data_IF_642189038165
#
_entry.id   IF_642189038165
#
_cell.length_a   1.000
_cell.length_b   1.000
_cell.length_c   1.000
_cell.angle_alpha   90.00
_cell.angle_beta   90.00
_cell.angle_gamma   90.00
#
_symmetry.space_group_name_H-M   'P 1'
#
loop_
_entity.id
_entity.type
_entity.pdbx_description
1 polymer ?
#
# COMPACT_ATOMS: atom_id res chain seq x y z
N UNK A 1 -20.68 24.65 6.68
CA UNK A 1 -20.45 24.26 5.03
C UNK A 1 -21.17 23.12 4.98
N UNK A 2 -21.48 22.59 5.10
CA UNK A 2 -22.30 21.20 4.67
C UNK A 2 -24.08 21.93 4.52
N UNK A 3 -24.50 22.62 5.57
CA UNK A 3 -25.89 22.97 5.54
C UNK A 3 -25.40 24.22 3.94
N UNK A 4 -24.90 24.92 4.24
CA UNK A 4 -24.72 25.91 2.82
C UNK A 4 -24.22 25.14 1.50
N UNK A 5 -23.99 24.41 1.28
CA UNK A 5 -24.02 23.56 -0.03
C UNK A 5 -25.26 22.87 -0.45
N UNK A 6 -25.79 22.75 0.90
CA UNK A 6 -27.76 22.21 0.56
C UNK A 6 -28.51 23.05 0.04
N UNK A 7 -28.07 24.23 0.57
CA UNK A 7 -28.86 25.77 0.15
C UNK A 7 -28.79 26.50 -1.17
N UNK A 8 -27.34 26.19 -1.29
CA UNK A 8 -26.97 26.60 -3.04
C UNK A 8 -27.41 25.17 -4.30
N UNK A 9 -27.72 23.86 -3.43
CA UNK A 9 -28.43 23.15 -4.61
C UNK A 9 -29.95 23.12 -4.47
N UNK A 10 -30.67 23.81 -3.31
CA UNK A 10 -32.13 24.17 -3.69
C UNK A 10 -32.40 25.48 -4.87
N UNK A 11 -31.42 26.58 -4.28
CA UNK A 11 -31.27 27.41 -5.18
C UNK A 11 -31.11 27.66 -6.55
N UNK A 12 -30.49 26.24 -6.64
CA UNK A 12 -29.70 26.49 -8.29
C UNK A 12 -31.15 25.92 -9.16
N UNK A 13 -31.92 25.00 -8.92
CA UNK A 13 -33.08 24.77 -9.40
C UNK A 13 -34.11 25.93 -9.82
N UNK A 14 -34.18 26.95 -9.09
CA UNK A 14 -34.99 28.25 -9.28
C UNK A 14 -34.84 29.29 -9.88
N UNK A 15 -33.24 29.37 -10.92
CA UNK A 15 -33.17 30.24 -11.52
C UNK A 15 -32.82 30.21 -13.03
N UNK A 16 -33.69 29.70 -13.76
CA UNK A 16 -33.21 29.75 -15.34
C UNK A 16 -34.22 30.52 -15.98
N UNK A 17 -33.22 31.65 -16.40
CA UNK A 17 -33.21 32.64 -17.52
C UNK A 17 -32.33 33.63 -17.31
N UNK A 18 -31.61 33.61 -18.92
CA UNK A 18 -30.94 35.14 -18.80
C UNK A 18 -29.89 35.37 -18.64
N UNK A 19 -28.53 35.18 -19.70
CA UNK A 19 -26.63 36.25 -19.57
C UNK A 19 -26.42 35.08 -19.66
N UNK A 20 -24.80 35.33 -20.69
CA UNK A 20 -23.71 34.85 -20.95
C UNK A 20 -22.81 34.73 -20.02
N UNK A 21 -23.46 35.47 -18.37
CA UNK A 21 -22.52 35.55 -16.86
C UNK A 21 -23.11 34.36 -16.73
N UNK A 22 -24.42 34.12 -16.81
CA UNK A 22 -24.51 33.14 -15.94
C UNK A 22 -24.11 31.68 -16.30
N UNK A 23 -24.46 31.07 -17.43
CA UNK A 23 -23.02 30.24 -18.38
C UNK A 23 -21.79 29.99 -17.54
N UNK A 24 -21.06 30.78 -17.70
CA UNK A 24 -20.03 30.41 -16.59
C UNK A 24 -19.94 30.34 -15.46
N UNK A 25 -21.14 31.06 -14.57
CA UNK A 25 -21.00 30.88 -13.35
C UNK A 25 -21.99 28.94 -13.41
N UNK A 26 -22.41 28.86 -14.11
CA UNK A 26 -23.25 27.18 -13.98
C UNK A 26 -22.04 26.41 -14.16
N UNK A 27 -20.78 26.87 -15.24
CA UNK A 27 -19.60 25.82 -15.48
C UNK A 27 -18.51 25.92 -14.60
N UNK A 28 -18.58 27.26 -13.68
CA UNK A 28 -17.94 27.03 -12.47
C UNK A 28 -18.37 26.48 -11.18
N UNK A 29 -19.43 26.16 -10.84
CA UNK A 29 -20.42 25.70 -9.93
C UNK A 29 -20.53 24.44 -10.07
N UNK A 30 -20.72 23.91 -11.33
CA UNK A 30 -20.81 22.28 -11.40
C UNK A 30 -19.51 22.08 -11.44
N UNK A 31 -18.33 22.50 -11.67
CA UNK A 31 -16.99 22.08 -11.42
C UNK A 31 -16.34 21.61 -10.43
N UNK A 32 -16.85 22.74 -9.27
CA UNK A 32 -16.53 22.58 -7.59
C UNK A 32 -17.88 21.69 -7.09
N UNK A 33 -19.35 21.54 -7.67
CA UNK A 33 -19.66 20.63 -7.04
C UNK A 33 -19.28 19.10 -6.86
N UNK A 34 -18.68 18.53 -8.81
CA UNK A 34 -18.26 17.44 -8.95
C UNK A 34 -17.07 17.16 -8.04
N UNK A 35 -15.88 18.02 -7.64
CA UNK A 35 -15.06 18.36 -6.67
C UNK A 35 -15.27 17.75 -5.43
N UNK A 36 -16.38 18.61 -5.47
CA UNK A 36 -16.65 17.93 -3.84
C UNK A 36 -17.12 16.54 -3.35
N UNK A 37 -18.12 16.30 -4.44
CA UNK A 37 -18.57 15.04 -4.50
C UNK A 37 -17.34 13.62 -4.67
N UNK A 38 -16.44 14.09 -5.49
CA UNK A 38 -15.27 12.97 -5.61
C UNK A 38 -14.10 13.02 -4.37
N UNK A 39 -14.09 14.45 -3.42
CA UNK A 39 -13.80 14.48 -2.05
C UNK A 39 -14.34 13.61 -1.10
N UNK A 40 -15.75 13.64 -1.25
CA UNK A 40 -16.94 13.62 -0.43
C UNK A 40 -16.64 11.96 -0.34
N UNK A 41 -16.57 11.42 -1.52
CA UNK A 41 -16.51 9.44 -1.88
C UNK A 41 -14.91 9.32 -1.33
N UNK A 42 -14.11 9.76 -1.99
CA UNK A 42 -13.07 9.55 -1.40
C UNK A 42 -12.54 9.25 0.49
N UNK A 43 -13.01 10.52 0.93
CA UNK A 43 -13.01 10.51 2.50
C UNK A 43 -14.25 9.59 3.27
N UNK A 44 -15.58 9.03 2.48
CA UNK A 44 -16.20 7.95 3.04
C UNK A 44 -15.27 6.95 2.91
N UNK A 45 -14.79 6.31 1.29
CA UNK A 45 -13.53 4.89 1.25
C UNK A 45 -12.90 4.94 2.27
N UNK A 46 -12.14 6.27 2.80
CA UNK A 46 -10.87 5.92 3.55
C UNK A 46 -11.26 5.61 5.16
N UNK A 47 -12.57 6.80 5.31
CA UNK A 47 -13.17 6.25 6.71
C UNK A 47 -13.61 4.66 7.02
N UNK A 48 -14.38 4.03 5.96
CA UNK A 48 -14.93 2.92 5.88
C UNK A 48 -13.55 1.61 6.01
N UNK A 49 -12.21 1.98 5.45
CA UNK A 49 -11.08 1.25 5.98
C UNK A 49 -10.44 1.89 7.34
N UNK A 50 -10.81 2.86 8.17
CA UNK A 50 -10.37 2.92 9.14
C UNK A 50 -11.30 2.37 9.80
N UNK A 51 -12.61 2.56 9.78
CA UNK A 51 -13.72 1.87 10.22
C UNK A 51 -13.43 0.39 10.85
N UNK A 52 -13.22 -0.26 9.46
CA UNK A 52 -12.66 -1.62 9.55
C UNK A 52 -11.12 -2.19 11.18
N UNK A 53 -10.52 -1.26 10.58
CA UNK A 53 -9.00 -1.53 11.21
C UNK A 53 -9.31 -1.05 12.96
N UNK A 54 -10.21 -0.08 13.16
CA UNK A 54 -10.93 0.13 14.06
C UNK A 54 -11.73 -1.02 15.17
N UNK A 55 -12.73 -1.64 14.14
CA UNK A 55 -13.24 -2.93 14.56
C UNK A 55 -12.19 -3.89 14.96
N UNK A 56 -11.50 -4.14 14.04
CA UNK A 56 -10.64 -5.61 14.19
C UNK A 56 -9.88 -5.05 15.15
N UNK A 57 -9.77 -3.77 15.66
CA UNK A 57 -8.66 -3.54 17.32
C UNK A 57 -9.64 -3.57 18.08
N UNK A 58 -11.22 -3.23 18.03
CA UNK A 58 -11.79 -3.18 18.71
C UNK A 58 -12.05 -5.26 19.46
N UNK A 59 -12.28 -5.59 18.38
CA UNK A 59 -12.57 -6.98 18.55
C UNK A 59 -11.38 -8.13 19.15
N UNK A 60 -10.10 -7.64 18.95
CA UNK A 60 -9.09 -7.89 19.77
C UNK A 60 -9.59 -7.47 21.23
N UNK A 61 -9.33 -6.47 21.57
CA UNK A 61 -9.76 -5.53 22.86
C UNK A 61 -10.92 -6.27 23.48
N UNK A 62 -11.78 -6.48 22.77
CA UNK A 62 -12.64 -7.48 23.54
C UNK A 62 -12.83 -9.14 23.88
N UNK A 63 -11.35 -9.60 23.61
CA UNK A 63 -11.45 -11.09 23.41
C UNK A 63 -11.99 -11.61 22.72
N UNK A 64 -12.92 -11.29 21.69
CA UNK A 64 -13.33 -11.96 20.04
C UNK A 64 -12.34 -12.51 19.48
N UNK A 65 -10.97 -11.82 19.47
CA UNK A 65 -9.63 -12.26 18.79
C UNK A 65 -8.55 -12.37 19.01
N UNK A 66 -7.72 -13.10 19.53
CA UNK A 66 -6.33 -13.19 20.01
C UNK A 66 -5.39 -12.53 19.32
N UNK A 67 -4.23 -12.52 19.67
CA UNK A 67 -3.75 -11.70 18.80
C UNK A 67 -2.90 -13.00 17.85
N UNK A 68 -2.65 -14.41 18.40
CA UNK A 68 -2.32 -15.17 17.12
C UNK A 68 -3.13 -15.36 16.03
N UNK A 69 -4.66 -15.09 15.68
CA UNK A 69 -5.53 -15.27 15.10
C UNK A 69 -5.17 -14.00 13.60
N UNK A 70 -3.92 -13.11 14.09
CA UNK A 70 -3.51 -12.00 13.21
C UNK A 70 -2.47 -13.50 12.43
N UNK A 71 -2.35 -14.27 12.24
CA UNK A 71 -1.71 -15.41 11.33
C UNK A 71 -2.45 -16.00 10.63
N UNK A 72 -3.80 -16.83 11.17
CA UNK A 72 -4.91 -16.97 10.33
C UNK A 72 -5.47 -16.02 9.26
N UNK A 73 -5.88 -14.93 10.01
CA UNK A 73 -6.39 -13.76 9.21
C UNK A 73 -5.30 -13.44 7.90
N UNK A 74 -3.92 -12.73 8.36
CA UNK A 74 -3.03 -13.10 7.25
C UNK A 74 -2.82 -14.18 6.27
N UNK A 75 -2.79 -15.61 6.58
CA UNK A 75 -3.18 -16.60 5.50
C UNK A 75 -3.90 -16.50 5.01
N UNK A 76 -5.46 -16.30 5.10
CA UNK A 76 -6.58 -15.96 4.72
C UNK A 76 -6.60 -14.73 3.54
N UNK A 77 -6.16 -13.67 4.00
CA UNK A 77 -5.41 -12.35 2.79
C UNK A 77 -4.69 -12.80 1.51
N UNK A 78 -2.73 -13.73 2.38
CA UNK A 78 -1.90 -13.75 1.12
C UNK A 78 -2.45 -15.37 0.55
N UNK A 79 -2.98 -15.92 1.00
CA UNK A 79 -3.42 -17.38 0.25
C UNK A 79 -4.25 -17.57 -0.45
N UNK A 80 -5.66 -16.80 -0.07
CA UNK A 80 -6.92 -17.23 -0.33
C UNK A 80 -7.01 -15.39 -1.32
N UNK A 81 -7.68 -14.58 -0.63
CA UNK A 81 -8.32 -13.44 -1.11
C UNK A 81 -7.39 -12.91 -2.05
N UNK A 82 -6.43 -12.35 -1.22
CA UNK A 82 -5.27 -11.20 -2.45
C UNK A 82 -4.80 -12.04 -3.72
N UNK A 83 -4.36 -13.15 -3.69
CA UNK A 83 -4.74 -13.73 -5.30
C UNK A 83 -5.87 -13.96 -6.34
N UNK A 84 -5.87 -13.95 -5.01
CA UNK A 84 -8.26 -13.98 -5.90
C UNK A 84 -8.37 -12.58 -6.43
N UNK A 85 -8.21 -11.58 -5.91
CA UNK A 85 -8.33 -10.62 -6.20
C UNK A 85 -7.78 -9.58 -7.10
N UNK A 86 -6.11 -10.22 -7.27
CA UNK A 86 -5.22 -9.95 -8.63
C UNK A 86 -5.69 -10.89 -9.76
N UNK A 87 -6.06 -12.20 -9.84
CA UNK A 87 -6.50 -13.10 -10.79
C UNK A 87 -8.11 -12.36 -11.26
N UNK A 88 -8.94 -11.63 -10.60
CA UNK A 88 -9.82 -10.90 -11.25
C UNK A 88 -9.68 -9.60 -11.66
N UNK A 89 -8.81 -9.08 -11.30
CA UNK A 89 -8.59 -7.84 -11.54
C UNK A 89 -7.47 -8.08 -13.24
N UNK A 90 -6.53 -8.49 -12.56
CA UNK A 90 -5.85 -8.93 -14.20
C UNK A 90 -6.65 -9.20 -15.60
N UNK A 91 -7.52 -10.07 -15.17
CA UNK A 91 -8.61 -10.42 -16.42
C UNK A 91 -9.27 -9.67 -16.91
N UNK A 92 -9.44 -7.99 -16.34
CA UNK A 92 -10.28 -7.09 -16.71
C UNK A 92 -9.59 -5.44 -17.19
N UNK A 93 -8.02 -6.44 -17.10
CA UNK A 93 -6.87 -5.35 -17.53
C UNK A 93 -6.02 -5.29 -19.01
N UNK A 94 -5.99 -4.12 -19.85
CA UNK A 94 -4.68 -4.81 -20.85
C UNK A 94 -2.93 -4.51 -19.85
N UNK A 95 -2.81 -5.43 -20.06
CA UNK A 95 -0.72 -5.41 -19.92
C UNK A 95 -0.40 -5.19 -20.84
N UNK A 96 0.60 -3.86 -20.97
CA UNK A 96 1.37 -3.23 -22.26
C UNK A 96 2.62 -3.56 -21.14
N UNK A 97 3.79 -4.25 -22.24
CA UNK A 97 4.98 -4.41 -22.02
C UNK A 97 5.61 -3.87 -21.42
N UNK A 98 5.77 -1.91 -21.67
CA UNK A 98 6.54 -1.11 -20.90
C UNK A 98 6.06 -0.88 -19.66
N UNK A 99 4.80 -1.53 -18.60
CA UNK A 99 4.65 -1.73 -17.64
C UNK A 99 5.34 -2.37 -16.96
N UNK A 100 5.99 -3.48 -17.30
CA UNK A 100 7.27 -4.18 -16.80
C UNK A 100 8.05 -3.52 -16.01
N UNK A 101 8.59 -2.19 -16.60
CA UNK A 101 9.55 -1.29 -15.45
C UNK A 101 8.93 -0.64 -14.23
N UNK A 102 7.82 -0.92 -14.37
CA UNK A 102 7.18 -1.08 -12.63
C UNK A 102 7.70 -2.06 -11.61
N UNK A 103 8.18 -3.27 -12.22
CA UNK A 103 8.68 -4.02 -11.21
C UNK A 103 10.30 -3.49 -10.83
N UNK A 104 10.84 -2.88 -11.78
CA UNK A 104 12.31 -1.96 -11.44
C UNK A 104 11.77 -1.22 -10.60
N UNK A 105 11.07 -0.09 -11.08
CA UNK A 105 10.76 1.18 -9.97
C UNK A 105 10.03 0.28 -8.74
N UNK A 106 9.29 -0.55 -7.96
CA UNK A 106 9.22 -0.92 -6.58
C UNK A 106 10.57 -1.63 -6.17
N UNK A 107 11.38 -2.42 -6.83
CA UNK A 107 12.69 -3.00 -6.52
C UNK A 107 14.04 -1.65 -6.27
N UNK A 108 13.85 -1.11 -7.10
CA UNK A 108 14.12 0.44 -7.01
C UNK A 108 14.13 0.72 -6.05
N UNK A 109 13.01 1.12 -5.03
CA UNK A 109 12.65 1.96 -4.40
C UNK A 109 12.83 1.86 -3.01
N UNK A 110 12.64 -0.44 -3.21
CA UNK A 110 13.16 -0.73 -1.85
C UNK A 110 14.48 -0.84 -1.54
N UNK A 111 15.41 -1.04 -2.62
CA UNK A 111 17.03 -1.12 -2.36
C UNK A 111 17.09 0.86 -1.60
N UNK A 112 16.51 1.90 -2.48
CA UNK A 112 16.84 2.90 -1.53
C UNK A 112 16.89 3.32 -0.41
N UNK A 113 15.39 2.56 0.38
CA UNK A 113 15.08 2.84 1.87
C UNK A 113 16.32 1.66 2.53
N UNK A 114 16.37 0.26 1.43
CA UNK A 114 17.64 -0.28 2.21
C UNK A 114 19.00 0.95 2.56
N UNK A 115 19.39 1.58 1.60
CA UNK A 115 20.80 2.38 1.79
C UNK A 115 20.35 3.24 2.55
N UNK A 116 19.22 3.64 2.38
CA UNK A 116 19.11 4.57 3.58
C UNK A 116 19.07 4.22 5.05
N UNK A 117 18.63 3.44 5.17
CA UNK A 117 18.69 2.67 6.56
C UNK A 117 20.32 2.09 6.69
N UNK A 118 20.99 1.60 5.87
CA UNK A 118 22.33 1.30 6.22
C UNK A 118 23.07 2.57 6.73
N UNK A 119 22.88 3.72 5.85
CA UNK A 119 23.72 5.06 6.42
C UNK A 119 23.12 5.20 7.42
N UNK A 120 21.68 5.63 7.61
CA UNK A 120 21.54 5.92 9.08
C UNK A 120 21.86 5.27 10.32
N UNK A 121 21.49 3.81 9.51
CA UNK A 121 22.27 3.20 11.17
C UNK A 121 23.50 3.22 11.45
N UNK A 122 24.45 4.07 11.09
CA UNK A 122 25.76 4.57 11.29
C UNK A 122 26.88 3.49 11.81
N UNK A 123 27.52 3.49 12.92
CA UNK A 123 28.45 2.31 12.83
C UNK A 123 28.31 1.06 13.83
N UNK A 124 27.16 1.22 14.60
CA UNK A 124 27.01 0.02 15.56
C UNK A 124 25.61 -0.82 14.40
N UNK A 125 26.38 -2.23 14.52
CA UNK A 125 25.80 -3.40 13.84
C UNK A 125 24.51 -3.60 13.96
N UNK A 126 24.00 -3.43 15.14
CA UNK A 126 22.60 -3.76 16.09
C UNK A 126 21.69 -2.75 15.14
N UNK A 127 21.91 -1.77 15.25
CA UNK A 127 21.50 -0.48 15.07
C UNK A 127 21.33 -0.20 13.12
N UNK A 128 22.19 -0.50 12.91
CA UNK A 128 22.27 -0.27 11.45
C UNK A 128 21.54 -1.72 10.76
N UNK A 129 21.44 -3.44 10.97
CA UNK A 129 20.49 -4.14 10.86
C UNK A 129 18.75 -3.70 10.93
N UNK A 130 18.78 -2.67 12.13
CA UNK A 130 17.49 -2.44 12.82
C UNK A 130 16.63 -1.59 11.66
N UNK A 131 17.78 -0.30 11.36
CA UNK A 131 17.31 0.50 10.22
C UNK A 131 17.03 -0.22 8.99
N UNK A 132 18.01 -1.04 8.77
CA UNK A 132 17.89 -1.58 7.21
C UNK A 132 16.59 -2.16 6.98
N UNK A 133 16.05 -3.19 7.85
CA UNK A 133 14.45 -3.85 8.19
C UNK A 133 13.58 -2.87 8.14
N UNK A 134 14.07 -2.31 9.09
CA UNK A 134 12.37 -1.08 9.08
C UNK A 134 12.10 0.09 8.63
N UNK A 135 13.17 0.50 7.76
CA UNK A 135 12.95 1.50 6.77
C UNK A 135 12.88 0.82 4.90
N UNK A 136 13.23 -0.56 5.10
CA UNK A 136 12.82 -1.33 3.86
C UNK A 136 11.41 -1.84 3.44
N UNK A 137 11.48 -1.88 2.12
CA UNK A 137 10.23 -2.29 1.23
C UNK A 137 8.72 -1.79 1.70
N UNK A 138 7.43 -2.38 1.14
CA UNK A 138 6.48 -1.15 0.78
C UNK A 138 5.43 -2.54 1.40
N UNK A 139 3.97 -2.56 2.22
CA UNK A 139 3.38 -3.46 2.64
C UNK A 139 2.27 -2.91 1.76
N UNK A 140 2.18 -3.76 0.48
CA UNK A 140 1.63 -3.19 -0.61
C UNK A 140 0.20 -4.21 -0.83
N UNK A 141 0.01 -5.37 -1.23
CA UNK A 141 -0.63 -6.37 -1.09
C UNK A 141 -1.60 -6.18 0.48
N UNK A 142 -1.10 -6.41 1.86
CA UNK A 142 -1.78 -5.99 2.68
C UNK A 142 -2.42 -5.11 2.89
N UNK A 143 -1.94 -3.86 2.57
CA UNK A 143 -2.57 -2.27 2.91
C UNK A 143 -2.79 -1.36 1.98
N UNK A 144 -1.98 -1.22 0.46
CA UNK A 144 -2.22 -0.12 -0.30
C UNK A 144 -2.78 -0.79 -1.12
N UNK A 145 -3.03 -2.13 -1.81
CA UNK A 145 -4.00 -2.45 -2.76
C UNK A 145 -5.11 -2.52 -2.80
N UNK A 146 -5.66 -2.74 -1.27
CA UNK A 146 -7.35 -2.22 -1.03
C UNK A 146 -7.27 -0.72 -1.68
N UNK A 147 -6.53 -0.09 -1.13
CA UNK A 147 -6.79 1.49 -1.83
C UNK A 147 -6.72 1.58 -3.04
N UNK A 148 -5.49 1.01 -4.15
CA UNK A 148 -5.59 1.16 -5.55
C UNK A 148 -6.54 0.24 -6.27
N UNK A 149 -7.17 -0.49 -6.13
CA UNK A 149 -8.42 -1.66 -6.44
C UNK A 149 -9.28 -0.49 -6.22
N UNK A 150 -9.47 0.16 -4.94
CA UNK A 150 -10.98 0.77 -4.58
C UNK A 150 -10.98 1.85 -5.29
N UNK A 151 -10.29 2.84 -5.81
CA UNK A 151 -10.15 4.12 -6.71
C UNK A 151 -9.21 4.03 -7.65
N UNK A 152 -8.83 2.98 -8.13
CA UNK A 152 -8.38 2.91 -9.52
C UNK A 152 -8.46 1.52 -10.30
N UNK A 153 -9.44 0.68 -9.70
CA UNK A 153 -10.06 -0.10 -10.65
C UNK A 153 -9.02 -1.35 -10.79
N UNK A 154 -9.13 -1.92 -12.13
CA UNK A 154 -8.12 -3.08 -12.24
C UNK A 154 -6.99 -2.48 -12.85
N UNK A 155 -6.94 -1.56 -13.84
CA UNK A 155 -5.37 -0.77 -13.59
C UNK A 155 -4.39 -0.59 -12.60
N UNK A 156 -5.47 -0.13 -11.67
CA UNK A 156 -4.12 0.55 -10.14
C UNK A 156 -3.88 -0.90 -9.54
N UNK A 157 -4.86 -1.63 -9.55
CA UNK A 157 -4.04 -3.04 -9.51
C UNK A 157 -3.19 -3.74 -9.68
N UNK A 158 -3.18 -3.99 -11.29
CA UNK A 158 -2.06 -3.94 -12.46
C UNK A 158 -0.80 -3.56 -12.06
N UNK A 159 -0.99 -2.20 -11.75
CA UNK A 159 0.29 -1.29 -11.73
C UNK A 159 1.05 -1.53 -10.08
N UNK A 160 0.19 -1.81 -9.51
CA UNK A 160 0.49 -1.92 -7.86
C UNK A 160 0.71 -3.03 -7.53
N UNK A 161 0.43 -4.37 -8.59
CA UNK A 161 1.04 -6.04 -8.49
C UNK A 161 2.16 -5.82 -9.34
N UNK A 162 2.74 -5.17 -10.46
CA UNK A 162 3.36 -5.05 -11.25
C UNK A 162 4.70 -4.47 -10.26
N UNK A 163 4.57 -3.25 -9.49
CA UNK A 163 5.35 -2.36 -9.05
C UNK A 163 6.00 -3.53 -7.30
N UNK A 164 4.98 -3.88 -6.89
CA UNK A 164 4.99 -5.28 -5.60
C UNK A 164 5.87 -6.14 -6.04
N UNK A 165 5.48 -7.20 -7.18
CA UNK A 165 6.82 -8.01 -8.20
C UNK A 165 8.30 -7.47 -7.61
N UNK A 166 8.33 -6.01 -8.12
CA UNK A 166 9.91 -5.63 -7.38
C UNK A 166 9.90 -6.17 -5.93
N UNK A 167 9.55 -4.94 -5.36
CA UNK A 167 8.99 -4.89 -3.75
C UNK A 167 9.18 -6.25 -3.41
N UNK A 168 8.78 -7.85 -3.90
CA UNK A 168 9.10 -8.75 -3.13
C UNK A 168 10.10 -9.25 -3.23
N UNK A 169 10.81 -8.65 -3.93
CA UNK A 169 12.74 -9.68 -3.40
C UNK A 169 13.37 -8.77 -2.31
N UNK A 170 12.76 -7.42 -2.00
CA UNK A 170 13.16 -6.76 -0.99
C UNK A 170 12.27 -7.26 0.35
N UNK A 171 11.04 -7.44 0.32
CA UNK A 171 10.42 -7.50 1.38
C UNK A 171 10.52 -9.21 1.82
N UNK A 172 9.95 -10.28 0.79
CA UNK A 172 10.55 -11.95 1.34
C UNK A 172 11.99 -12.50 1.30
N UNK A 173 13.34 -11.53 1.53
CA UNK A 173 14.37 -12.08 2.09
C UNK A 173 15.62 -11.31 1.51
N UNK A 174 15.38 -9.97 0.72
CA UNK A 174 16.53 -9.42 0.37
C UNK A 174 16.56 -8.36 1.42
N UNK A 175 15.66 -7.19 2.28
CA UNK A 175 16.15 -6.81 2.94
C UNK A 175 16.55 -7.42 4.27
N UNK A 176 15.93 -8.62 4.84
CA UNK A 176 16.83 -9.57 5.87
C UNK A 176 18.35 -9.94 5.39
N UNK A 177 18.48 -10.40 4.37
CA UNK A 177 20.12 -10.78 3.57
C UNK A 177 20.97 -9.65 4.20
N UNK A 178 20.02 -8.26 3.52
CA UNK A 178 21.49 -6.56 4.03
C UNK A 178 21.84 -6.70 5.06
N UNK A 179 20.75 -6.72 6.11
CA UNK A 179 20.59 -6.79 7.58
C UNK A 179 21.43 -7.41 8.35
N UNK A 180 21.61 -9.09 7.81
CA UNK A 180 22.16 -9.83 8.67
C UNK A 180 23.45 -9.64 8.40
N UNK A 181 24.00 -9.43 7.11
CA UNK A 181 25.59 -9.27 6.81
C UNK A 181 25.63 -7.73 7.37
N UNK A 182 24.77 -6.84 7.25
CA UNK A 182 25.64 -6.00 8.78
C UNK A 182 25.90 -6.28 9.80
N UNK A 183 24.81 -7.13 10.24
CA UNK A 183 25.21 -7.49 11.54
C UNK A 183 26.06 -8.42 12.03
N UNK A 184 26.24 -9.42 10.92
CA UNK A 184 27.19 -10.10 11.06
C UNK A 184 28.16 -10.49 9.66
N UNK A 185 30.12 -10.36 10.28
CA UNK A 185 30.47 -10.36 8.88
C UNK A 185 31.12 -11.37 8.10
N UNK A 186 30.02 -12.61 9.26
CA UNK A 186 30.60 -13.90 8.73
C UNK A 186 28.99 -13.80 7.47
N UNK A 187 28.23 -13.56 8.08
CA UNK A 187 26.93 -13.49 6.52
C UNK A 187 27.52 -12.96 5.32
N UNK A 188 27.12 -14.14 4.47
CA UNK A 188 26.82 -13.84 3.18
C UNK A 188 25.54 -13.53 2.22
N UNK A 189 25.39 -12.59 1.08
CA UNK A 189 24.07 -11.89 0.80
C UNK A 189 23.95 -13.37 0.01
N UNK A 190 22.39 -14.16 0.11
CA UNK A 190 22.35 -15.40 -0.69
C UNK A 190 20.92 -15.25 -1.32
N UNK A 191 20.78 -15.39 -2.51
CA UNK A 191 19.90 -15.47 -3.30
C UNK A 191 18.57 -16.78 -3.18
N UNK A 192 19.37 -18.12 -3.11
CA UNK A 192 18.31 -18.96 -2.86
C UNK A 192 17.68 -18.87 -1.84
N UNK A 193 17.43 -18.82 -0.40
CA UNK A 193 16.19 -18.48 0.17
C UNK A 193 15.71 -17.44 -0.35
N UNK A 194 15.16 -15.94 -0.87
CA UNK A 194 14.70 -15.37 -1.10
C UNK A 194 13.85 -15.88 -2.22
N UNK A 195 14.71 -16.51 -3.34
CA UNK A 195 13.72 -17.10 -4.66
C UNK A 195 13.00 -18.10 -3.64
N UNK A 196 13.31 -19.16 -2.66
CA UNK A 196 12.43 -19.99 -2.37
C UNK A 196 11.03 -19.59 -1.69
N UNK A 197 11.62 -18.34 -0.90
CA UNK A 197 10.29 -17.54 -0.10
C UNK A 197 9.59 -16.88 -1.31
N UNK A 198 10.18 -16.59 -2.47
CA UNK A 198 9.08 -15.64 -3.94
C UNK A 198 8.05 -16.83 -4.40
N UNK A 199 8.74 -18.53 -4.27
CA UNK A 199 7.84 -19.24 -5.47
C UNK A 199 6.89 -20.04 -4.49
N UNK A 200 7.04 -19.59 -2.93
CA UNK A 200 5.91 -20.18 -1.88
C UNK A 200 5.23 -18.82 -1.82
N UNK A 201 5.00 -18.01 -1.86
CA UNK A 201 4.57 -16.64 -1.91
C UNK A 201 2.99 -16.88 -3.28
N UNK A 202 1.71 -16.90 -2.62
CA UNK A 202 0.86 -17.23 -3.62
C UNK A 202 0.18 -15.52 -4.61
N UNK A 203 0.64 -14.91 -3.71
CA UNK A 203 0.30 -13.11 -4.35
C UNK A 203 1.99 -13.45 -5.06
N UNK A 204 2.70 -13.13 -5.03
CA UNK A 204 3.65 -13.67 -6.17
C UNK A 204 3.53 -14.24 -7.23
N UNK A 205 3.23 -15.94 -7.07
CA UNK A 205 2.79 -16.73 -8.17
C UNK A 205 1.48 -16.12 -8.69
N UNK A 206 0.22 -15.13 -8.15
CA UNK A 206 -0.29 -14.79 -9.13
C UNK A 206 0.00 -13.68 -9.81
N UNK A 207 0.74 -12.92 -9.43
CA UNK A 207 1.57 -11.79 -10.07
C UNK A 207 2.08 -12.54 -10.93
N UNK A 208 2.56 -13.49 -11.16
CA UNK A 208 3.53 -13.83 -12.66
C UNK A 208 2.70 -15.18 -13.60
N UNK A 209 1.97 -15.75 -12.76
CA UNK A 209 1.16 -16.71 -13.65
C UNK A 209 -0.26 -15.86 -14.34
N UNK A 210 -0.80 -14.71 -13.78
CA UNK A 210 -1.37 -13.29 -14.46
C UNK A 210 -0.37 -12.70 -15.74
N UNK A 211 0.59 -12.30 -15.45
CA UNK A 211 1.57 -11.30 -16.37
C UNK A 211 1.59 -12.38 -17.39
N UNK A 212 1.97 -13.70 -17.40
CA UNK A 212 2.58 -14.69 -18.40
C UNK A 212 1.30 -14.75 -19.25
N UNK A 213 -0.26 -15.01 -18.32
CA UNK A 213 -1.67 -15.66 -19.18
C UNK A 213 -1.67 -14.53 -20.15
N UNK A 214 -1.09 -12.78 -19.45
CA UNK A 214 -1.52 -11.93 -20.51
C UNK A 214 -0.79 -11.73 -21.52
N UNK A 215 0.70 -11.87 -21.52
CA UNK A 215 1.62 -11.23 -22.55
C UNK A 215 1.10 -12.71 -23.47
N UNK A 216 0.76 -13.48 -22.91
CA UNK A 216 0.74 -14.72 -24.44
C UNK A 216 -0.84 -14.73 -24.57
N UNK A 217 -1.55 -13.54 -24.86
CA UNK A 217 -3.09 -13.47 -24.85
C UNK A 217 -4.21 -14.57 -24.23
N UNK A 218 -3.46 -15.07 -23.46
CA UNK A 218 -4.73 -16.66 -22.81
C UNK A 218 -5.63 -15.72 -21.31
N UNK A 219 -7.18 -15.66 -21.86
CA UNK A 219 -8.08 -15.64 -20.88
C UNK A 219 -7.90 -16.55 -20.23
N UNK A 220 -8.83 -16.13 -18.69
CA UNK A 220 -8.99 -17.22 -18.32
C UNK A 220 -10.86 -17.35 -18.23
N UNK A 221 -11.04 -18.53 -18.14
CA UNK A 221 -12.52 -18.86 -18.42
C UNK A 221 -13.75 -17.86 -17.17
N UNK A 222 -14.51 -17.44 -18.27
CA UNK A 222 -15.51 -17.04 -17.39
C UNK A 222 -16.10 -16.94 -15.91
N UNK A 223 -16.75 -18.36 -15.69
CA UNK A 223 -16.24 -19.23 -14.33
C UNK A 223 -15.38 -18.91 -13.34
N UNK A 224 -14.13 -19.11 -14.44
CA UNK A 224 -12.91 -18.89 -13.37
C UNK A 224 -12.33 -17.61 -12.62
N UNK A 225 -13.08 -16.71 -13.46
CA UNK A 225 -12.78 -15.44 -13.36
C UNK A 225 -14.29 -14.80 -12.43
N UNK A 226 -15.36 -15.40 -12.22
CA UNK A 226 -16.18 -14.66 -11.75
C UNK A 226 -15.72 -15.64 -10.29
N UNK A 227 -15.50 -16.45 -9.97
CA UNK A 227 -14.99 -17.45 -8.80
C UNK A 227 -14.12 -16.48 -7.68
N UNK A 228 -12.87 -15.66 -8.89
CA UNK A 228 -12.06 -15.27 -8.08
C UNK A 228 -12.16 -13.57 -8.00
N UNK A 229 -12.89 -13.44 -8.65
CA UNK A 229 -14.22 -11.88 -8.35
C UNK A 229 -15.19 -11.85 -7.18
N UNK A 230 -15.61 -13.53 -7.06
CA UNK A 230 -16.22 -13.40 -5.11
C UNK A 230 -15.70 -13.43 -4.44
N UNK A 231 -13.84 -13.95 -4.36
CA UNK A 231 -13.18 -14.25 -3.27
C UNK A 231 -12.63 -12.84 -3.24
N UNK A 232 -12.10 -12.49 -4.32
CA UNK A 232 -11.45 -11.24 -4.22
C UNK A 232 -12.08 -10.26 -3.81
N UNK A 233 -13.34 -9.69 -3.99
CA UNK A 233 -14.11 -8.74 -2.89
C UNK A 233 -14.07 -8.86 -1.47
N UNK A 234 -13.95 -10.20 -1.37
CA UNK A 234 -13.49 -9.85 0.35
C UNK A 234 -12.29 -8.99 0.91
N UNK A 235 -11.08 -9.30 -0.19
CA UNK A 235 -10.21 -8.81 0.09
C UNK A 235 -9.31 -7.49 1.10
N UNK A 236 -10.01 -6.31 0.16
CA UNK A 236 -10.32 -5.00 0.86
C UNK A 236 -10.94 -5.22 2.42
N UNK A 237 -11.66 -5.97 3.01
CA UNK A 237 -12.29 -5.77 4.07
C UNK A 237 -11.71 -6.70 5.23
N UNK A 238 -10.91 -8.09 4.80
CA UNK A 238 -10.22 -9.09 5.21
C UNK A 238 -8.81 -8.41 5.41
N UNK A 239 -7.95 -7.96 4.36
CA UNK A 239 -7.28 -7.18 5.13
C UNK A 239 -6.86 -5.71 5.79
N UNK A 240 -7.94 -5.18 5.60
CA UNK A 240 -8.02 -4.07 7.29
C UNK A 240 -8.34 -4.64 8.15
N UNK A 241 -9.21 -6.10 8.42
CA UNK A 241 -9.91 -6.67 9.47
C UNK A 241 -8.17 -6.62 10.37
N UNK A 242 -7.85 -7.92 9.22
CA UNK A 242 -6.12 -8.30 10.44
C UNK A 242 -5.20 -7.41 10.30
N UNK A 243 -5.17 -6.08 9.81
CA UNK A 243 -4.09 -4.93 10.41
C UNK A 243 -4.70 -4.04 11.61
N UNK A 244 -5.83 -4.04 12.01
CA UNK A 244 -6.78 -3.77 12.79
C UNK A 244 -6.57 -5.04 14.62
N UNK A 245 -6.45 -6.31 14.02
CA UNK A 245 -6.11 -7.20 14.88
C UNK A 245 -4.43 -7.62 15.09
N UNK A 246 -3.92 -7.12 14.17
CA UNK A 246 -2.42 -6.94 14.00
C UNK A 246 -1.82 -5.44 15.15
N UNK A 247 -2.94 -5.07 15.37
CA UNK A 247 -2.13 -3.41 15.20
C UNK A 247 -1.67 -3.25 16.86
N UNK A 248 0.14 -3.01 17.32
CA UNK A 248 0.33 -2.88 18.30
C UNK A 248 0.88 -1.56 18.28
N UNK A 249 0.41 -0.84 19.57
CA UNK A 249 1.03 0.62 20.35
C UNK A 249 1.87 0.12 21.32
N UNK A 250 2.76 -0.42 21.35
CA UNK A 250 3.69 -0.88 22.07
C UNK A 250 5.14 0.13 21.90
N UNK A 251 5.55 1.21 22.69
CA UNK A 251 6.68 1.45 22.55
C UNK A 251 7.27 2.40 23.62
N UNK A 252 8.13 2.11 24.37
CA UNK A 252 9.24 2.84 25.18
C UNK A 252 9.01 4.57 24.83
N UNK A 253 8.49 5.65 25.67
CA UNK A 253 8.58 6.78 25.09
C UNK A 253 9.81 7.37 24.79
N UNK A 254 11.14 6.93 25.87
CA UNK A 254 12.30 6.98 25.37
C UNK A 254 12.92 6.93 23.54
N UNK A 255 11.92 5.59 23.22
CA UNK A 255 12.04 5.55 21.81
C UNK A 255 11.65 6.30 20.23
N UNK A 256 10.69 7.10 21.02
CA UNK A 256 9.78 8.28 19.91
C UNK A 256 10.57 8.51 19.62
N UNK A 257 11.82 9.18 19.89
CA UNK A 257 12.81 10.55 18.42
C UNK A 257 13.43 9.04 17.30
N UNK A 258 13.55 7.83 17.93
CA UNK A 258 14.15 6.90 16.98
C UNK A 258 13.13 6.75 15.80
N UNK A 259 11.56 6.41 16.27
CA UNK A 259 10.44 6.13 15.55
C UNK A 259 10.45 7.24 14.51
N UNK A 260 10.14 8.96 15.40
CA UNK A 260 10.01 9.57 14.40
C UNK A 260 11.22 9.93 13.51
N UNK A 261 12.41 9.72 13.78
CA UNK A 261 13.36 9.61 12.96
C UNK A 261 13.65 9.11 11.41
N UNK A 262 13.50 7.43 11.69
CA UNK A 262 12.93 6.90 10.75
C UNK A 262 11.23 7.02 9.61
N UNK A 263 10.68 7.52 10.64
CA UNK A 263 9.29 7.52 9.92
C UNK A 263 9.68 9.29 8.76
N UNK A 264 9.97 9.75 9.64
CA UNK A 264 10.35 11.76 9.02
C UNK A 264 10.78 11.08 7.94
N UNK A 265 12.15 10.82 7.68
CA UNK A 265 12.94 10.08 6.51
C UNK A 265 12.50 9.72 5.20
N UNK A 266 11.64 8.58 6.14
CA UNK A 266 10.59 7.57 4.66
C UNK A 266 9.90 8.42 3.97
N UNK A 267 8.81 9.30 4.70
CA UNK A 267 7.79 9.88 4.26
C UNK A 267 8.25 10.73 3.67
N UNK A 268 9.61 11.74 4.21
CA UNK A 268 10.09 12.60 3.36
C UNK A 268 10.96 12.51 2.00
N UNK A 269 11.16 11.11 1.89
CA UNK A 269 11.52 10.80 0.69
C UNK A 269 10.51 9.61 0.04
N UNK A 270 9.32 9.58 -0.01
CA UNK A 270 7.78 9.06 0.06
C UNK A 270 7.61 10.30 -0.52
N UNK A 271 7.28 11.62 -0.32
CA UNK A 271 6.86 12.84 -0.81
C UNK A 271 7.40 13.45 -1.91
N UNK A 272 8.74 13.59 -2.22
CA UNK A 272 9.78 13.84 -3.11
C UNK A 272 9.23 12.70 -4.23
N UNK A 273 9.41 11.38 -4.12
CA UNK A 273 8.68 10.91 -5.41
C UNK A 273 7.78 10.29 -5.28
N UNK A 274 6.98 10.90 -5.05
CA UNK A 274 4.97 11.24 -5.26
C UNK A 274 5.24 12.06 -6.39
N UNK A 275 6.03 13.46 -5.89
CA UNK A 275 5.67 14.74 -6.55
C UNK A 275 7.02 14.21 -8.09
N UNK A 276 7.80 13.59 -7.54
CA UNK A 276 8.54 13.18 -9.23
C UNK A 276 7.60 11.99 -10.01
N UNK A 277 7.09 11.12 -9.78
CA UNK A 277 6.12 9.88 -10.16
C UNK A 277 5.00 10.84 -10.77
N UNK A 278 4.37 11.88 -9.99
CA UNK A 278 3.09 12.85 -10.44
C UNK A 278 3.90 13.55 -11.58
N UNK A 279 4.44 14.65 -11.62
CA UNK A 279 4.94 15.68 -13.02
C UNK A 279 6.12 14.90 -13.86
N UNK A 280 6.65 14.37 -12.95
CA UNK A 280 7.97 14.29 -14.24
C UNK A 280 7.95 13.04 -15.04
N UNK A 281 7.22 11.84 -14.41
CA UNK A 281 7.30 10.93 -15.19
C UNK A 281 6.58 10.81 -16.86
N UNK A 282 7.12 10.04 -17.76
CA UNK A 282 6.22 10.22 -19.10
C UNK A 282 5.46 9.10 -19.19
N UNK A 283 4.69 9.12 -18.65
CA UNK A 283 3.69 7.98 -18.38
C UNK A 283 2.32 8.87 -18.33
N UNK A 284 1.45 7.96 -18.65
CA UNK A 284 -0.08 7.50 -18.86
C UNK A 284 -0.65 8.19 -17.12
N UNK A 285 -1.62 9.43 -17.23
CA UNK A 285 -2.15 10.14 -15.84
C UNK A 285 -2.41 9.39 -14.65
N UNK A 286 -3.32 8.10 -15.56
CA UNK A 286 -3.38 6.55 -14.15
C UNK A 286 -2.12 5.43 -13.67
N UNK A 287 -1.09 5.52 -14.22
CA UNK A 287 0.18 5.11 -13.72
C UNK A 287 0.72 6.23 -12.58
N UNK A 288 0.95 7.38 -13.10
CA UNK A 288 1.36 8.47 -12.24
C UNK A 288 0.76 8.30 -11.20
N UNK A 289 -0.54 8.74 -10.93
CA UNK A 289 -1.57 9.02 -9.65
C UNK A 289 -1.74 7.69 -8.98
N UNK A 290 -1.10 6.80 -9.82
CA UNK A 290 -1.42 5.48 -8.90
C UNK A 290 0.00 4.84 -7.95
N UNK A 291 1.33 5.46 -9.10
CA UNK A 291 2.64 5.31 -8.40
C UNK A 291 2.88 6.53 -7.26
N UNK A 292 2.35 7.74 -7.50
CA UNK A 292 2.62 8.85 -6.50
C UNK A 292 1.78 8.32 -5.05
N UNK A 293 0.80 7.37 -4.91
CA UNK A 293 -0.29 6.77 -3.96
C UNK A 293 0.44 5.69 -3.37
N UNK A 294 1.34 4.97 -4.54
CA UNK A 294 2.06 3.54 -4.09
C UNK A 294 3.34 4.04 -2.74
N UNK A 295 4.41 5.04 -3.16
CA UNK A 295 5.07 5.22 -2.72
C UNK A 295 4.92 5.83 -1.10
N UNK A 296 3.54 6.09 -0.72
CA UNK A 296 3.44 6.37 0.55
C UNK A 296 3.01 4.53 1.20
N UNK A 297 3.07 3.85 0.90
CA UNK A 297 2.63 2.57 1.64
C UNK A 297 3.55 2.39 2.86
N UNK A 298 3.24 1.74 3.99
CA UNK A 298 3.59 1.41 5.17
C UNK A 298 4.74 0.83 5.21
N UNK A 299 5.58 0.46 6.40
CA UNK A 299 6.86 -0.35 6.16
C UNK A 299 6.48 -1.76 6.22
N UNK A 300 6.96 -2.93 5.11
CA UNK A 300 6.65 -4.02 5.26
C UNK A 300 6.02 -5.07 6.46
N UNK A 301 5.57 -5.44 6.27
CA UNK A 301 4.50 -6.07 7.22
C UNK A 301 5.72 -7.52 8.32
N UNK A 302 6.74 -7.86 7.51
CA UNK A 302 7.80 -9.13 7.95
C UNK A 302 8.60 -8.12 8.65
N UNK A 303 8.53 -6.19 8.93
CA UNK A 303 9.96 -6.41 9.43
C UNK A 303 9.78 -6.55 10.99
N UNK A 304 8.49 -6.45 11.93
CA UNK A 304 8.99 -7.27 13.31
C UNK A 304 9.63 -8.42 12.99
N UNK A 305 8.71 -9.01 12.27
CA UNK A 305 9.35 -10.68 12.52
C UNK A 305 11.01 -10.97 12.29
N UNK A 306 11.53 -10.27 11.21
CA UNK A 306 12.71 -10.56 10.78
C UNK A 306 14.05 -9.67 11.80
N UNK A 307 13.56 -8.44 12.45
CA UNK A 307 14.04 -7.68 13.46
C UNK A 307 13.79 -8.73 14.50
N UNK A 308 12.96 -9.60 14.57
CA UNK A 308 13.25 -10.54 16.26
C UNK A 308 14.34 -11.83 15.60
N UNK A 309 14.28 -11.97 14.43
CA UNK A 309 15.09 -13.50 13.94
C UNK A 309 16.80 -12.95 13.84
N UNK A 310 16.94 -11.98 14.16
CA UNK A 310 18.21 -11.17 14.02
C UNK A 310 18.39 -10.52 15.26
N UNK A 311 17.07 -11.35 16.56
CA UNK A 311 17.30 -10.83 17.97
C UNK A 311 17.44 -8.75 18.39
N UNK A 312 16.91 -8.28 17.63
CA UNK A 312 16.76 -7.27 17.75
C UNK A 312 15.49 -6.53 18.61
N UNK A 313 14.98 -5.37 18.74
CA UNK A 313 14.05 -5.13 19.08
C UNK A 313 12.51 -5.16 18.41
N UNK A 314 11.85 -6.52 19.25
CA UNK A 314 10.91 -6.59 18.03
C UNK A 314 9.92 -5.44 18.52
N UNK A 315 9.54 -4.74 19.94
CA UNK A 315 8.39 -4.22 20.40
C UNK A 315 8.67 -2.68 19.91
N UNK A 316 9.72 -1.87 19.38
CA UNK A 316 10.28 -1.21 19.05
C UNK A 316 9.68 -1.26 17.13
N UNK A 317 9.95 -2.18 16.56
CA UNK A 317 9.81 -2.52 15.37
C UNK A 317 8.43 -2.70 14.77
N UNK A 318 7.50 -2.81 15.63
CA UNK A 318 6.26 -3.71 16.15
C UNK A 318 5.52 -1.82 16.14
N UNK A 319 5.75 -0.87 16.89
CA UNK A 319 5.87 0.62 16.75
C UNK A 319 5.76 1.19 15.62
N UNK A 320 6.99 1.15 15.02
CA UNK A 320 7.48 1.22 13.97
C UNK A 320 6.19 1.16 12.73
N UNK A 321 6.07 0.20 12.98
CA UNK A 321 5.60 -0.62 11.29
C UNK A 321 3.78 0.10 11.81
N UNK A 322 3.64 -0.53 13.18
CA UNK A 322 1.83 0.21 13.59
C UNK A 322 1.86 1.92 13.23
N UNK A 323 2.62 2.61 13.51
CA UNK A 323 2.56 4.09 13.33
C UNK A 323 2.67 4.56 11.96
N UNK A 324 3.75 3.45 11.25
CA UNK A 324 3.62 3.57 9.48
C UNK A 324 2.57 3.66 8.66
N UNK A 325 1.17 2.83 9.42
CA UNK A 325 -0.09 2.39 8.81
C UNK A 325 -1.01 3.90 9.28
N UNK A 326 -0.50 4.31 10.23
CA UNK A 326 -1.28 5.82 10.38
C UNK A 326 -1.07 6.61 9.38
N UNK A 327 0.19 6.77 9.30
CA UNK A 327 0.46 8.10 8.39
C UNK A 327 0.31 7.73 7.30
N UNK A 328 0.80 6.40 6.49
CA UNK A 328 0.50 5.87 5.32
C UNK A 328 -1.22 6.62 4.84
N UNK A 329 -1.90 5.58 6.00
CA UNK A 329 -3.44 6.26 5.79
C UNK A 329 -3.69 7.64 5.63
N UNK A 330 -3.20 8.82 6.38
CA UNK A 330 -3.40 10.14 5.86
C UNK A 330 -2.64 10.51 4.89
N UNK A 331 -1.45 10.01 4.57
CA UNK A 331 -0.56 11.00 3.28
C UNK A 331 -1.35 9.93 1.92
N UNK A 332 -1.96 8.68 1.83
CA UNK A 332 -2.24 8.05 0.58
C UNK A 332 -3.97 9.46 0.39
N UNK A 333 -4.77 9.06 1.42
CA UNK A 333 -5.62 9.88 1.53
C UNK A 333 -5.75 10.96 1.06
N UNK A 334 -4.86 11.94 1.54
CA UNK A 334 -4.47 13.23 1.24
C UNK A 334 -3.97 13.11 0.57
N UNK A 335 -3.28 12.24 -0.80
CA UNK A 335 -2.84 12.35 -1.95
C UNK A 335 -3.76 12.04 -2.78
N UNK A 336 -4.90 10.85 -2.39
CA UNK A 336 -5.96 10.30 -3.63
C UNK A 336 -7.12 12.18 -3.39
N UNK A 337 -6.93 12.40 -2.51
CA UNK A 337 -7.58 14.10 -2.92
C UNK A 337 -6.89 15.26 -4.18
N UNK A 338 -6.05 14.95 -3.96
CA UNK A 338 -5.21 16.00 -5.00
C UNK A 338 -4.64 15.06 -6.33
N UNK A 339 -4.64 14.55 -6.62
CA UNK A 339 -4.51 13.65 -7.85
C UNK A 339 -5.55 13.25 -8.50
N UNK A 340 -7.25 12.94 -7.92
CA UNK A 340 -8.35 12.18 -8.65
C UNK A 340 -9.57 13.37 -8.69
#
# INVERSE_FOLDING_TARGET
MFLELRECKARSNSVLEGSKDHKYSLFHTGGLLRRAEKMEAILMKAASFIAVIILGYGLRKAGFFKEEDFYVLSKIVLKITLPASIIANFSQAEIQPAMLLLCLVGFAGGVLYMSLGWILGGKDRDEKAFHILNMSGYNIGNFTMPFTAGFFGPTGVVITSLFDTGNAFICLGGAYSVASMAKDKNSRFSVGPILKTLIKSAPFDAYIGMLILSLIHVSLPAPAVSIAQLIGNANAFMAMLMLGVGFKLSGDKRQIGKIGKILSIRYGVAVVASLMFYFVLPLPLEYRQTLAVLVFSPIAAAAPAFTGDLKGDIGLASAVNSISIIISMIMITTVLIFVL
#
